data_IF_846183563069
#
_entry.id   IF_846183563069
#
_cell.length_a   1.000
_cell.length_b   1.000
_cell.length_c   1.000
_cell.angle_alpha   90.00
_cell.angle_beta   90.00
_cell.angle_gamma   90.00
#
_symmetry.space_group_name_H-M   'P 1'
#
loop_
_entity.id
_entity.type
_entity.pdbx_description
1 polymer ?
#
# COMPACT_ATOMS: atom_id res chain seq x y z
N UNK A 1 -14.00 17.89 -22.10
CA UNK A 1 -13.06 18.23 -21.03
C UNK A 1 -12.12 17.28 -21.21
N UNK A 2 -10.49 17.36 -21.29
CA UNK A 2 -9.49 16.44 -21.28
C UNK A 2 -9.55 15.38 -19.61
N UNK A 3 -8.86 14.57 -19.84
CA UNK A 3 -9.08 13.32 -18.60
C UNK A 3 -8.06 13.63 -18.15
N UNK A 4 -8.32 13.87 -16.83
CA UNK A 4 -7.48 14.62 -15.67
C UNK A 4 -6.30 13.18 -14.87
N UNK A 5 -4.92 13.43 -14.85
CA UNK A 5 -4.36 12.19 -13.77
C UNK A 5 -5.19 12.23 -13.12
N UNK A 6 -4.89 10.79 -12.95
CA UNK A 6 -5.49 10.24 -11.40
C UNK A 6 -4.50 10.00 -9.72
N UNK A 7 -4.83 9.41 -9.13
CA UNK A 7 -4.07 9.50 -8.03
C UNK A 7 -2.62 8.39 -8.42
N UNK A 8 -2.80 7.08 -9.16
CA UNK A 8 -2.07 6.61 -9.56
C UNK A 8 -0.57 7.35 -10.30
N UNK A 9 -1.42 8.66 -11.02
CA UNK A 9 -0.04 9.30 -12.16
C UNK A 9 0.13 10.42 -11.35
N UNK A 10 -0.66 11.18 -10.47
CA UNK A 10 0.26 11.33 -9.16
C UNK A 10 0.95 10.95 -8.38
N UNK A 11 1.09 9.91 -8.46
CA UNK A 11 2.07 9.44 -7.28
C UNK A 11 3.10 9.11 -8.12
N UNK A 12 3.34 9.17 -9.61
CA UNK A 12 4.69 9.12 -9.99
C UNK A 12 6.13 9.77 -9.70
N UNK A 13 7.15 8.62 -9.76
CA UNK A 13 8.13 8.98 -8.97
C UNK A 13 7.94 8.64 -7.58
N UNK A 14 6.41 8.86 -6.93
CA UNK A 14 6.34 8.82 -5.25
C UNK A 14 6.19 7.49 -5.01
N UNK A 15 5.20 7.43 -3.80
CA UNK A 15 4.44 6.20 -3.05
C UNK A 15 3.14 6.40 -2.87
N UNK A 16 2.36 5.48 -3.84
CA UNK A 16 0.84 5.19 -4.04
C UNK A 16 0.61 4.43 -2.83
N UNK A 17 0.13 4.77 -1.16
CA UNK A 17 -0.64 4.32 -0.27
C UNK A 17 -1.81 3.73 -0.07
N UNK A 18 -2.27 2.98 0.03
CA UNK A 18 -3.75 2.22 -0.29
C UNK A 18 -3.73 1.80 1.34
N UNK A 19 -4.95 1.76 2.21
CA UNK A 19 -5.15 1.37 3.61
C UNK A 19 -6.08 0.77 3.27
N UNK A 20 -6.97 -0.41 4.36
CA UNK A 20 -7.70 -0.95 3.88
C UNK A 20 -7.72 -1.90 2.36
N UNK A 21 -6.70 -2.05 1.94
CA UNK A 21 -6.58 -2.78 0.44
C UNK A 21 -7.75 -3.69 0.46
N UNK A 22 -8.49 -4.71 0.96
CA UNK A 22 -9.62 -5.27 0.49
C UNK A 22 -10.87 -4.75 0.41
N UNK A 23 -11.03 -3.38 0.56
CA UNK A 23 -12.17 -2.63 0.72
C UNK A 23 -12.29 -1.77 -0.70
N UNK A 24 -11.34 -1.57 -1.44
CA UNK A 24 -11.51 -1.40 -2.64
C UNK A 24 -12.05 -2.33 -3.82
N UNK A 25 -13.05 -1.45 -4.89
CA UNK A 25 -13.06 -2.29 -5.58
C UNK A 25 -12.36 -3.22 -6.25
N UNK A 26 -12.44 -4.35 -6.47
CA UNK A 26 -11.79 -5.65 -7.52
C UNK A 26 -11.43 -5.12 -8.43
N UNK A 27 -12.24 -4.37 -9.68
CA UNK A 27 -12.07 -3.66 -11.24
C UNK A 27 -10.53 -2.59 -10.63
N UNK A 28 -10.76 -1.67 -9.65
CA UNK A 28 -9.87 -0.34 -9.33
C UNK A 28 -8.56 -1.40 -9.30
N UNK A 29 -8.22 -2.55 -8.10
CA UNK A 29 -7.30 -3.25 -7.73
C UNK A 29 -6.68 -3.54 -9.35
N UNK A 30 -7.66 -4.24 -10.22
CA UNK A 30 -6.96 -5.13 -11.76
C UNK A 30 -7.06 -3.96 -12.56
N UNK A 31 -6.96 -2.82 -12.43
CA UNK A 31 -6.58 -1.34 -12.99
C UNK A 31 -5.15 -1.21 -12.75
N UNK A 32 -4.45 -1.12 -11.41
CA UNK A 32 -3.42 -1.18 -10.89
C UNK A 32 -2.20 -2.05 -11.38
N UNK A 33 -2.70 -2.96 -11.76
CA UNK A 33 -1.89 -4.01 -12.45
C UNK A 33 -0.94 -3.17 -13.67
N UNK A 34 -1.48 -2.70 -14.37
CA UNK A 34 -0.99 -2.08 -15.80
C UNK A 34 0.31 -0.95 -15.52
N UNK A 35 -0.38 0.27 -14.37
CA UNK A 35 1.00 0.88 -14.09
C UNK A 35 1.87 0.18 -13.02
N UNK A 36 1.70 -1.07 -12.13
CA UNK A 36 2.34 -1.20 -12.08
C UNK A 36 3.95 -1.95 -13.03
N UNK A 37 3.42 -2.54 -13.45
CA UNK A 37 3.81 -3.53 -14.66
C UNK A 37 5.13 -2.37 -15.48
N UNK A 38 3.81 -1.23 -16.12
CA UNK A 38 4.54 -0.61 -17.04
C UNK A 38 4.83 0.75 -17.02
N UNK A 39 4.96 0.91 -15.51
CA UNK A 39 4.83 2.57 -15.28
C UNK A 39 4.10 3.82 -15.85
N UNK A 40 3.11 3.40 -17.20
CA UNK A 40 1.93 4.40 -16.96
C UNK A 40 0.73 3.84 -17.19
N UNK A 41 -0.34 4.89 -17.37
CA UNK A 41 -1.40 4.30 -17.16
C UNK A 41 -2.46 4.73 -18.56
N UNK A 42 -3.16 4.05 -19.30
CA UNK A 42 -3.54 4.06 -20.72
C UNK A 42 -4.79 4.28 -20.48
N UNK A 43 -5.52 5.59 -20.89
CA UNK A 43 -6.80 6.10 -20.92
C UNK A 43 -7.50 6.38 -22.49
N UNK A 44 -8.11 5.11 -22.93
CA UNK A 44 -9.19 5.24 -24.03
C UNK A 44 -10.54 6.23 -23.71
N UNK A 45 -10.86 7.24 -24.20
CA UNK A 45 -11.88 7.73 -24.49
C UNK A 45 -12.29 8.19 -26.04
N UNK A 46 -13.49 8.22 -26.22
CA UNK A 46 -14.45 8.44 -27.44
C UNK A 46 -13.89 9.86 -28.18
N UNK A 47 -12.87 10.36 -27.30
CA UNK A 47 -12.03 11.36 -28.53
C UNK A 47 -10.47 11.18 -28.68
N UNK A 48 -9.88 10.26 -28.44
CA UNK A 48 -8.82 10.03 -28.10
C UNK A 48 -8.09 8.60 -26.94
N UNK A 49 -6.75 8.49 -27.62
CA UNK A 49 -6.71 7.96 -26.44
C UNK A 49 -5.04 9.32 -25.37
N UNK A 50 -5.10 8.58 -24.11
CA UNK A 50 -4.10 9.33 -23.92
C UNK A 50 -3.09 9.08 -22.79
N UNK A 51 -1.99 8.48 -22.62
CA UNK A 51 -1.30 7.86 -21.15
C UNK A 51 -0.51 8.95 -20.10
N UNK A 52 -0.45 8.74 -18.94
CA UNK A 52 0.06 9.56 -18.12
C UNK A 52 1.28 8.14 -17.35
N UNK A 53 2.24 9.40 -16.82
CA UNK A 53 3.25 8.67 -16.29
C UNK A 53 2.80 8.42 -14.69
N UNK A 54 3.29 6.48 -14.29
CA UNK A 54 2.84 6.31 -13.29
C UNK A 54 3.99 5.39 -12.48
N UNK A 55 4.97 5.47 -12.52
CA UNK A 55 6.05 4.76 -11.99
C UNK A 55 5.93 4.66 -10.47
N UNK A 56 5.18 4.58 -9.69
CA UNK A 56 5.38 4.76 -8.07
C UNK A 56 6.02 3.21 -7.13
N UNK A 57 5.95 3.51 -6.21
CA UNK A 57 5.78 2.16 -5.34
C UNK A 57 4.85 1.94 -4.32
N UNK A 58 4.31 1.34 -4.66
CA UNK A 58 2.65 0.62 -3.85
C UNK A 58 3.13 0.51 -2.60
N UNK A 59 2.96 0.98 -1.87
CA UNK A 59 2.66 0.50 -0.10
C UNK A 59 0.63 0.02 0.18
N UNK A 60 0.77 -1.07 1.02
CA UNK A 60 -0.43 -1.23 0.93
C UNK A 60 -0.73 -1.77 2.44
N UNK A 61 -2.00 -1.40 3.05
CA UNK A 61 -2.52 -2.37 4.27
C UNK A 61 -3.86 -2.71 4.69
N UNK A 62 -3.87 -3.57 5.31
CA UNK A 62 -4.75 -4.45 5.46
C UNK A 62 -4.99 -4.68 6.73
N UNK A 63 -6.11 -5.51 7.11
CA UNK A 63 -6.68 -6.53 8.24
C UNK A 63 -6.53 -7.89 7.68
N UNK A 64 -6.14 -8.88 8.56
CA UNK A 64 -6.25 -10.26 7.62
C UNK A 64 -8.09 -10.72 7.47
N UNK A 65 -9.07 -10.28 8.64
CA UNK A 65 -10.09 -10.19 8.34
C UNK A 65 -10.88 -8.87 9.04
N UNK A 66 -12.18 -8.83 8.41
CA UNK A 66 -13.04 -7.62 9.18
C UNK A 66 -13.73 -8.18 10.71
N UNK A 67 -13.12 -9.25 10.98
CA UNK A 67 -13.60 -9.91 12.66
C UNK A 67 -12.78 -9.82 13.91
N UNK A 68 -13.64 -9.44 15.12
CA UNK A 68 -12.31 -9.34 15.84
C UNK A 68 -11.86 -10.29 16.18
N UNK A 69 -10.27 -10.02 16.57
CA UNK A 69 -9.57 -11.17 17.36
C UNK A 69 -9.66 -11.76 18.09
N UNK A 70 -10.05 -13.11 18.47
CA UNK A 70 -10.95 -13.50 19.71
C UNK A 70 -9.61 -14.40 20.22
N UNK A 71 -8.31 -14.52 20.05
CA UNK A 71 -7.32 -15.72 20.41
C UNK A 71 -7.60 -17.02 19.95
N UNK A 72 -6.28 -17.82 19.87
CA UNK A 72 -6.03 -18.92 19.84
C UNK A 72 -5.61 -19.81 18.40
N UNK A 73 -6.10 -18.78 17.19
CA UNK A 73 -6.11 -19.75 16.10
C UNK A 73 -5.01 -18.36 15.50
N UNK A 74 -4.05 -18.89 14.28
CA UNK A 74 -3.60 -17.77 13.46
C UNK A 74 -4.29 -16.76 12.74
N UNK A 75 -3.91 -16.25 12.87
CA UNK A 75 -4.86 -14.86 12.70
C UNK A 75 -5.14 -14.62 11.24
N UNK A 76 -4.31 -15.16 10.27
CA UNK A 76 -4.76 -15.32 8.68
C UNK A 76 -4.88 -16.31 8.40
N UNK A 77 -4.88 -17.57 8.80
CA UNK A 77 -4.88 -19.21 8.88
C UNK A 77 -7.05 -19.13 8.97
N UNK A 78 -7.77 -18.60 9.65
CA UNK A 78 -8.60 -18.27 9.84
C UNK A 78 -9.85 -18.62 8.57
N UNK A 79 -10.82 -19.26 8.19
CA UNK A 79 -12.23 -19.36 7.79
C UNK A 79 -11.96 -17.93 6.82
N UNK A 80 -12.70 -17.13 8.25
CA UNK A 80 -12.86 -15.55 7.37
C UNK A 80 -11.54 -15.09 7.03
N UNK A 81 -10.25 -15.21 7.58
CA UNK A 81 -9.21 -14.32 6.77
C UNK A 81 -8.80 -15.02 5.35
N UNK A 82 -8.74 -16.38 5.21
CA UNK A 82 -8.73 -16.65 3.95
C UNK A 82 -10.00 -15.97 3.15
N UNK A 83 -10.98 -15.92 3.47
CA UNK A 83 -12.18 -15.38 2.81
C UNK A 83 -12.45 -13.79 2.41
N UNK A 84 -11.37 -12.88 3.13
CA UNK A 84 -11.39 -11.57 3.19
C UNK A 84 -10.46 -11.17 2.32
N UNK A 85 -8.68 -12.24 1.91
CA UNK A 85 -7.99 -12.36 1.53
C UNK A 85 -8.18 -12.31 -0.21
N UNK A 86 -9.48 -13.72 -0.30
CA UNK A 86 -10.13 -13.45 -1.69
C UNK A 86 -10.42 -12.35 -2.26
N UNK A 87 -10.94 -11.37 -1.94
CA UNK A 87 -11.38 -10.26 -2.84
C UNK A 87 -9.85 -9.82 -2.68
N UNK A 88 -8.48 -9.97 -2.86
CA UNK A 88 -7.64 -9.45 -3.91
C UNK A 88 -7.09 -10.55 -4.79
N UNK A 89 -6.92 -10.81 -5.71
CA UNK A 89 -6.33 -11.46 -6.80
C UNK A 89 -4.91 -12.10 -6.83
N UNK A 90 -4.78 -13.38 -7.25
CA UNK A 90 -3.94 -13.59 -7.38
C UNK A 90 -2.70 -13.06 -8.51
N UNK A 91 -3.50 -12.81 -9.56
CA UNK A 91 -2.79 -11.66 -10.26
C UNK A 91 -2.34 -10.23 -10.37
N UNK A 92 -3.07 -9.48 -9.20
CA UNK A 92 -2.47 -8.20 -8.41
C UNK A 92 -1.11 -8.36 -7.22
N UNK A 93 -1.61 -9.67 -6.37
CA UNK A 93 -1.00 -9.85 -5.53
C UNK A 93 0.70 -10.11 -6.10
N UNK A 94 0.77 -11.11 -7.17
CA UNK A 94 1.79 -11.13 -7.95
C UNK A 94 2.50 -10.33 -8.21
N UNK A 95 2.16 -9.20 -8.16
CA UNK A 95 2.98 -7.59 -8.43
C UNK A 95 3.63 -7.13 -7.14
N UNK A 96 3.28 -7.40 -5.96
CA UNK A 96 3.81 -7.01 -4.97
C UNK A 96 5.03 -8.23 -4.51
N UNK A 97 6.26 -7.59 -4.57
CA UNK A 97 7.22 -8.57 -4.06
C UNK A 97 7.85 -8.71 -2.15
N UNK A 98 6.83 -7.53 -1.38
CA UNK A 98 6.83 -7.95 -0.02
C UNK A 98 5.76 -8.11 0.60
N UNK A 99 5.30 -9.24 1.25
CA UNK A 99 4.49 -9.33 1.85
C UNK A 99 5.16 -9.49 3.08
N UNK A 100 4.53 -8.70 3.77
CA UNK A 100 4.54 -8.59 5.80
C UNK A 100 3.41 -8.71 6.68
N UNK A 101 3.58 -10.09 7.23
CA UNK A 101 2.49 -10.64 8.36
C UNK A 101 2.64 -9.41 9.54
N UNK A 102 1.62 -8.84 10.32
CA UNK A 102 2.01 -8.75 11.09
C UNK A 102 0.75 -9.32 12.31
N UNK A 103 1.72 -10.02 13.25
CA UNK A 103 0.53 -10.69 14.02
C UNK A 103 0.02 -10.14 14.90
N UNK A 104 -0.96 -10.05 15.81
CA UNK A 104 -1.54 -9.69 16.56
C UNK A 104 -0.49 -9.42 17.78
N UNK A 105 -0.10 -8.39 18.07
CA UNK A 105 0.69 -8.16 19.69
C UNK A 105 0.13 -8.38 20.79
N UNK A 106 0.42 -9.07 22.07
CA UNK A 106 0.14 -9.16 23.17
C UNK A 106 0.03 -7.66 23.76
N UNK A 107 -0.74 -8.09 24.86
CA UNK A 107 -1.67 -6.69 25.33
C UNK A 107 -0.35 -5.99 26.09
N UNK A 108 0.35 -6.65 27.08
CA UNK A 108 1.47 -6.36 27.59
C UNK A 108 2.45 -6.19 26.75
N UNK A 109 2.89 -6.32 26.01
CA UNK A 109 4.18 -5.83 24.93
C UNK A 109 3.54 -4.32 24.68
N UNK A 110 2.32 -4.18 23.91
CA UNK A 110 1.97 -2.73 23.35
C UNK A 110 1.88 -1.83 25.06
N UNK A 111 1.66 -2.23 25.89
CA UNK A 111 1.42 -1.52 27.22
C UNK A 111 2.73 -1.75 28.22
N UNK A 112 3.82 -2.09 27.47
CA UNK A 112 4.94 -2.15 27.81
C UNK A 112 5.63 -1.03 28.25
N UNK A 113 5.45 -0.14 29.95
CA UNK A 113 5.99 0.58 30.17
C UNK A 113 7.90 1.00 30.34
N UNK A 114 8.00 -0.43 30.81
CA UNK A 114 9.40 -0.63 30.76
C UNK A 114 9.90 -1.03 29.79
N UNK A 115 9.99 -0.76 28.30
CA UNK A 115 10.82 -0.21 27.07
C UNK A 115 11.27 1.19 27.42
N UNK A 116 12.15 1.78 27.46
CA UNK A 116 12.55 2.59 26.50
C UNK A 116 12.47 2.42 25.40
N UNK A 117 11.83 3.18 24.40
CA UNK A 117 11.85 3.36 23.09
C UNK A 117 12.90 4.78 22.49
N UNK A 118 13.30 4.21 21.03
CA UNK A 118 13.86 5.29 20.69
C UNK A 118 13.70 6.98 21.07
N UNK A 119 14.12 8.03 20.96
CA UNK A 119 13.78 9.52 21.43
C UNK A 119 13.41 9.68 19.96
N UNK A 120 12.44 10.68 19.16
CA UNK A 120 12.32 11.25 18.53
C UNK A 120 13.44 12.09 17.79
N UNK A 121 14.47 12.57 18.39
CA UNK A 121 15.85 13.11 17.65
C UNK A 121 16.46 12.06 17.12
N UNK A 122 16.57 10.99 17.45
CA UNK A 122 17.23 9.99 16.68
C UNK A 122 16.06 9.01 15.66
N UNK A 123 15.27 9.00 16.30
CA UNK A 123 14.36 9.02 14.75
C UNK A 123 14.04 9.83 13.33
N UNK A 124 13.87 10.95 14.04
CA UNK A 124 13.65 12.47 13.61
C UNK A 124 14.95 11.82 12.25
N UNK A 125 16.06 12.40 12.44
CA UNK A 125 17.48 11.66 11.65
C UNK A 125 17.70 10.96 10.86
N UNK A 126 17.19 9.75 11.08
CA UNK A 126 16.27 8.56 9.76
C UNK A 126 15.44 9.06 8.89
N UNK A 127 14.36 9.59 9.66
CA UNK A 127 13.51 10.27 8.62
C UNK A 127 14.11 11.18 7.79
N UNK A 128 14.84 12.37 7.74
CA UNK A 128 15.04 13.57 7.37
C UNK A 128 16.43 12.66 6.28
N UNK A 129 17.00 11.93 6.46
CA UNK A 129 17.92 10.93 5.50
C UNK A 129 17.04 10.41 4.76
N UNK A 130 15.90 9.55 5.17
CA UNK A 130 15.22 8.75 3.54
C UNK A 130 14.31 9.94 2.89
N UNK A 131 13.97 11.24 3.69
CA UNK A 131 13.32 12.08 2.89
C UNK A 131 13.77 12.50 1.82
N UNK A 132 15.00 12.89 2.41
CA UNK A 132 16.50 13.43 1.29
C UNK A 132 16.82 12.45 0.08
N UNK A 133 16.84 11.48 0.63
CA UNK A 133 17.23 10.33 -0.71
C UNK A 133 15.81 10.49 -1.69
N UNK A 134 14.44 10.46 -0.77
CA UNK A 134 13.26 10.60 -1.64
C UNK A 134 13.56 11.98 -2.51
N UNK A 135 13.44 12.85 -1.94
CA UNK A 135 13.53 14.44 -2.95
C UNK A 135 14.07 14.17 -4.06
N UNK A 136 15.42 13.81 -3.47
CA UNK A 136 16.49 13.46 -4.90
C UNK A 136 16.09 12.74 -5.93
N UNK A 137 15.32 11.48 -5.89
CA UNK A 137 14.73 10.42 -6.84
C UNK A 137 13.71 11.58 -7.28
N UNK A 138 12.86 12.08 -6.53
CA UNK A 138 11.50 12.48 -7.16
C UNK A 138 11.58 14.36 -7.62
N UNK A 139 12.32 15.13 -7.45
CA UNK A 139 12.76 16.49 -7.80
C UNK A 139 11.73 17.38 -7.36
N UNK A 140 10.38 16.87 -6.33
CA UNK A 140 9.13 17.28 -6.08
C UNK A 140 8.88 16.86 -4.81
N UNK A 141 8.16 17.52 -3.85
CA UNK A 141 7.72 16.81 -2.47
C UNK A 141 6.30 16.74 -3.06
N UNK A 142 6.02 14.97 -2.53
CA UNK A 142 4.84 15.09 -2.45
C UNK A 142 3.79 15.26 -1.53
#
# INVERSE_FOLDING_TARGET
MSPKPGEASLSHCGVLFLDELPEFDRKVLEVLREPLENGEVHLSRARGQMSYPARFQLVAAMNASNEAYSGGADYYQSSASQKYLRKLSAPFLDRIDLHVEVPPLPTDVLVNQTEVGESSAAVRERVEAAVTRQRTRQGVQN
#
